data_IF_881713468123
#
_entry.id   IF_881713468123
#
_cell.length_a   1.000
_cell.length_b   1.000
_cell.length_c   1.000
_cell.angle_alpha   90.00
_cell.angle_beta   90.00
_cell.angle_gamma   90.00
#
_symmetry.space_group_name_H-M   'P 1'
#
loop_
_entity.id
_entity.type
_entity.pdbx_description
1 polymer ?
#
# COMPACT_ATOMS: atom_id res chain seq x y z
N UNK A 1 -4.99 -3.78 10.34
CA UNK A 1 -4.57 -2.14 11.19
C UNK A 1 -4.73 -2.62 12.69
N UNK A 2 -5.78 -3.31 13.22
CA UNK A 2 -5.76 -3.71 14.88
C UNK A 2 -4.38 -4.07 15.33
N UNK A 3 -3.42 -4.98 14.49
CA UNK A 3 -2.08 -5.32 14.97
C UNK A 3 -1.54 -4.04 14.95
N UNK A 4 -1.02 -2.85 14.37
CA UNK A 4 -0.52 -2.15 14.53
C UNK A 4 -0.74 -0.66 15.40
N UNK A 5 -1.91 -0.57 16.04
CA UNK A 5 -2.02 0.15 16.99
C UNK A 5 -1.41 -0.55 18.39
N UNK A 6 -1.39 -1.74 18.41
CA UNK A 6 -1.40 -2.41 19.41
C UNK A 6 0.12 -2.29 19.78
N UNK A 7 0.96 -2.48 18.33
CA UNK A 7 2.43 -2.31 18.33
C UNK A 7 2.47 -0.89 18.58
N UNK A 8 1.95 0.09 18.28
CA UNK A 8 2.78 1.34 18.39
C UNK A 8 2.60 1.72 20.01
N UNK A 9 1.28 0.86 20.38
CA UNK A 9 0.90 1.25 21.93
C UNK A 9 2.11 0.63 22.83
N UNK A 10 2.45 -0.49 22.37
CA UNK A 10 3.89 -0.93 23.07
C UNK A 10 5.27 -0.85 22.82
N UNK A 11 5.51 -0.53 21.80
CA UNK A 11 6.22 0.68 20.94
C UNK A 11 5.94 1.90 22.52
N UNK A 12 5.06 2.85 22.53
CA UNK A 12 4.93 3.98 23.90
C UNK A 12 5.39 3.47 25.06
N UNK A 13 4.49 2.24 25.16
CA UNK A 13 5.35 1.67 26.93
C UNK A 13 6.44 1.23 27.30
N UNK A 14 7.44 1.07 26.06
CA UNK A 14 8.97 0.88 25.91
C UNK A 14 8.73 -0.80 26.29
N UNK A 15 7.69 -1.82 25.82
CA UNK A 15 7.69 -3.32 26.01
C UNK A 15 8.48 -4.12 24.83
N UNK A 16 8.62 -3.15 23.36
CA UNK A 16 9.74 -3.38 22.77
C UNK A 16 10.95 -2.60 22.13
N UNK A 17 11.62 -3.25 21.93
CA UNK A 17 13.04 -2.67 21.50
C UNK A 17 13.24 -2.27 19.76
N UNK A 18 12.17 -3.15 18.72
CA UNK A 18 12.26 -2.50 17.25
C UNK A 18 10.73 -3.22 17.15
N UNK A 19 10.10 -2.81 16.42
CA UNK A 19 8.82 -3.11 15.11
C UNK A 19 9.10 -2.99 14.31
N UNK A 20 8.69 -3.66 13.27
CA UNK A 20 8.14 -3.41 11.78
C UNK A 20 6.88 -2.61 11.16
N UNK A 21 7.03 -1.16 10.79
CA UNK A 21 5.15 -0.82 10.79
C UNK A 21 5.29 -0.43 9.51
N UNK A 22 4.22 -0.06 9.00
CA UNK A 22 4.02 0.89 7.64
C UNK A 22 3.13 1.89 7.76
N UNK A 23 3.20 2.89 6.66
CA UNK A 23 2.01 4.58 7.74
C UNK A 23 1.11 4.20 7.88
N UNK A 24 0.34 4.67 9.16
CA UNK A 24 1.04 6.45 9.28
C UNK A 24 1.35 5.88 10.56
N UNK A 25 1.32 4.44 10.60
CA UNK A 25 1.70 4.04 12.46
C UNK A 25 3.36 4.44 12.15
N UNK A 26 4.18 4.57 10.98
CA UNK A 26 5.54 5.11 11.34
C UNK A 26 5.54 6.46 11.70
N UNK A 27 5.26 7.63 11.21
CA UNK A 27 5.08 8.70 11.59
C UNK A 27 4.65 9.01 13.22
N UNK A 28 3.08 8.31 13.17
CA UNK A 28 3.16 8.74 14.39
C UNK A 28 3.66 8.05 15.32
N UNK A 29 4.57 6.78 15.24
CA UNK A 29 5.90 6.46 15.85
C UNK A 29 6.85 7.35 16.48
N UNK A 30 7.07 7.87 15.41
CA UNK A 30 8.30 9.11 15.52
C UNK A 30 7.60 10.44 16.47
N UNK A 31 6.87 10.86 15.74
CA UNK A 31 6.11 12.00 16.66
C UNK A 31 5.49 11.67 17.95
N UNK A 32 4.63 10.68 18.11
CA UNK A 32 4.05 9.97 19.49
C UNK A 32 4.97 10.11 20.55
N UNK A 33 6.00 9.02 20.29
CA UNK A 33 7.08 8.04 21.21
C UNK A 33 8.33 8.92 21.15
N UNK A 34 8.73 9.61 20.02
CA UNK A 34 10.39 10.01 19.48
C UNK A 34 11.19 8.90 18.97
N UNK A 35 10.44 7.56 18.37
CA UNK A 35 11.12 6.70 17.98
C UNK A 35 11.84 6.97 16.43
N UNK A 36 12.43 6.34 15.90
CA UNK A 36 13.38 6.67 14.74
C UNK A 36 13.11 5.38 13.64
N UNK A 37 13.22 5.39 12.34
CA UNK A 37 13.34 4.59 11.41
C UNK A 37 14.82 4.01 11.01
N UNK A 38 15.21 3.31 11.48
CA UNK A 38 16.80 2.12 11.30
C UNK A 38 16.68 1.99 9.75
N UNK A 39 15.85 0.82 9.09
CA UNK A 39 15.89 0.86 7.68
C UNK A 39 14.61 0.87 7.14
N UNK A 40 14.64 1.18 6.14
CA UNK A 40 13.40 1.53 5.14
C UNK A 40 12.77 0.12 4.69
N UNK A 41 11.59 -0.04 4.47
CA UNK A 41 11.58 -1.69 4.11
C UNK A 41 11.76 -2.07 2.91
N UNK A 42 11.28 -0.63 1.89
CA UNK A 42 11.27 -1.00 0.24
C UNK A 42 13.18 -1.50 0.31
N UNK A 43 13.82 -0.95 1.19
CA UNK A 43 15.07 -0.88 0.95
C UNK A 43 16.08 -2.82 1.45
N UNK A 44 15.21 -3.21 2.25
CA UNK A 44 15.72 -4.69 2.67
C UNK A 44 14.72 -5.50 2.27
N UNK A 45 13.29 -5.33 2.52
CA UNK A 45 12.45 -6.47 2.18
C UNK A 45 12.24 -6.78 0.70
N UNK A 46 11.49 -8.02 0.36
CA UNK A 46 11.20 -8.50 -0.91
C UNK A 46 9.94 -8.12 -1.35
N UNK A 47 9.95 -7.37 -2.70
CA UNK A 47 8.89 -7.15 -3.48
C UNK A 47 7.37 -7.68 -2.68
N UNK A 48 7.60 -9.21 -2.65
CA UNK A 48 6.70 -9.70 -2.17
C UNK A 48 5.70 -9.41 -0.96
N UNK A 49 6.43 -8.48 -0.08
CA UNK A 49 5.81 -7.42 1.09
C UNK A 49 5.14 -6.86 0.92
N UNK A 50 5.54 -5.96 0.20
CA UNK A 50 5.25 -4.61 -0.09
C UNK A 50 4.20 -4.10 -1.42
N UNK A 51 4.15 -5.40 -2.57
CA UNK A 51 3.21 -4.99 -3.45
C UNK A 51 2.17 -4.83 -3.44
N UNK A 52 1.15 -3.75 -3.48
CA UNK A 52 0.03 -3.60 -3.20
C UNK A 52 -0.80 -3.11 -4.68
N UNK A 53 -2.35 -4.14 -4.71
CA UNK A 53 -2.58 -4.48 -6.64
C UNK A 53 -4.07 -3.82 -6.30
N UNK A 54 -5.10 -3.53 -7.14
CA UNK A 54 -6.38 -3.62 -6.81
C UNK A 54 -6.85 -4.64 -7.93
N UNK A 55 -7.43 -5.32 -7.34
CA UNK A 55 -8.03 -6.57 -7.82
C UNK A 55 -9.60 -6.72 -7.88
N UNK A 56 -10.35 -7.50 -8.95
CA UNK A 56 -11.58 -7.78 -8.85
C UNK A 56 -11.79 -8.95 -9.28
N UNK A 57 -12.92 -9.48 -8.57
CA UNK A 57 -13.30 -10.63 -8.90
C UNK A 57 -13.58 -11.34 -10.27
N UNK A 58 -12.95 -12.15 -10.94
CA UNK A 58 -13.21 -12.60 -12.76
C UNK A 58 -14.57 -12.63 -13.24
N UNK A 59 -15.36 -12.50 -12.40
CA UNK A 59 -17.12 -12.39 -12.96
C UNK A 59 -17.84 -11.51 -12.55
N UNK A 60 -17.03 -10.36 -12.02
CA UNK A 60 -17.27 -9.18 -12.33
C UNK A 60 -16.63 -8.55 -13.00
N UNK A 61 -15.15 -8.68 -13.83
CA UNK A 61 -14.87 -7.85 -15.11
C UNK A 61 -15.86 -8.55 -16.04
N UNK A 62 -16.10 -9.61 -16.32
CA UNK A 62 -17.08 -10.27 -17.67
C UNK A 62 -18.01 -9.81 -17.10
N UNK A 63 -19.23 -9.51 -16.08
CA UNK A 63 -20.33 -8.57 -16.37
C UNK A 63 -20.34 -7.27 -16.26
N UNK A 64 -19.19 -6.79 -15.76
CA UNK A 64 -19.51 -5.73 -15.36
C UNK A 64 -18.25 -4.75 -15.64
N UNK A 65 -17.50 -4.69 -17.03
CA UNK A 65 -16.46 -4.28 -17.05
C UNK A 65 -16.44 -2.75 -17.22
N UNK A 66 -17.07 -1.86 -17.68
CA UNK A 66 -17.09 -0.66 -17.77
C UNK A 66 -17.11 0.12 -15.99
N UNK A 67 -17.77 -0.57 -15.11
CA UNK A 67 -17.56 -0.52 -14.10
C UNK A 67 -16.42 -0.62 -13.40
N UNK A 68 -15.90 -1.66 -13.09
CA UNK A 68 -14.58 -1.93 -13.13
C UNK A 68 -14.19 -0.87 -13.57
N UNK A 69 -13.70 -0.75 -14.77
CA UNK A 69 -13.19 0.78 -15.56
C UNK A 69 -12.76 1.75 -15.23
N UNK A 70 -14.40 2.15 -14.52
CA UNK A 70 -14.56 3.58 -13.78
C UNK A 70 -13.95 3.40 -12.48
N UNK A 71 -14.06 2.39 -11.65
CA UNK A 71 -13.06 2.26 -10.41
C UNK A 71 -12.21 2.44 -10.30
N UNK A 72 -11.34 2.11 -11.63
CA UNK A 72 -10.15 2.26 -11.27
C UNK A 72 -9.49 3.51 -11.87
N UNK A 73 -10.48 3.74 -12.86
CA UNK A 73 -9.93 5.62 -13.08
C UNK A 73 -10.29 6.50 -11.81
N UNK A 74 -11.14 6.33 -11.40
CA UNK A 74 -11.30 7.01 -10.34
C UNK A 74 -10.37 6.80 -9.03
N UNK A 75 -9.91 5.72 -8.93
CA UNK A 75 -9.25 5.23 -7.83
C UNK A 75 -7.48 5.92 -8.12
N UNK A 76 -7.55 5.67 -9.80
CA UNK A 76 -6.03 6.64 -10.02
C UNK A 76 -5.96 7.94 -10.19
N UNK A 77 -7.32 8.88 -10.13
CA UNK A 77 -7.40 10.47 -9.96
C UNK A 77 -7.60 10.48 -8.68
N UNK A 78 -7.65 9.64 -7.37
CA UNK A 78 -7.71 9.99 -6.39
C UNK A 78 -6.37 9.80 -5.40
N UNK A 79 -5.82 8.80 -5.83
CA UNK A 79 -4.10 8.85 -6.08
C UNK A 79 -3.69 10.02 -6.56
N UNK A 80 -3.73 10.50 -7.60
CA UNK A 80 -3.03 11.75 -8.11
C UNK A 80 -3.02 12.88 -7.66
N UNK A 81 -4.65 12.96 -6.90
CA UNK A 81 -5.11 14.46 -5.93
C UNK A 81 -4.37 13.98 -4.95
N UNK A 82 -4.52 13.33 -4.17
CA UNK A 82 -3.49 12.77 -2.66
C UNK A 82 -2.31 13.48 -2.96
N UNK A 83 -1.23 12.86 -3.90
CA UNK A 83 0.05 13.06 -4.39
C UNK A 83 0.42 14.67 -4.28
N UNK A 84 -0.69 15.33 -5.18
CA UNK A 84 -0.44 16.81 -5.83
C UNK A 84 -0.91 17.58 -4.29
N UNK A 85 -1.78 17.05 -3.63
CA UNK A 85 -2.53 17.85 -2.38
C UNK A 85 -2.63 17.49 -1.40
N UNK A 86 -1.35 17.06 -1.01
CA UNK A 86 -1.01 16.01 0.32
C UNK A 86 -1.60 17.02 1.76
N UNK A 87 -1.52 18.20 1.91
CA UNK A 87 -2.63 18.90 2.83
C UNK A 87 -3.81 18.96 2.74
N UNK A 88 -4.16 18.68 1.79
CA UNK A 88 -5.88 18.83 2.01
C UNK A 88 -6.12 17.67 2.02
N UNK A 89 -5.55 16.80 1.41
CA UNK A 89 -5.60 14.89 1.59
C UNK A 89 -5.53 14.81 3.03
N UNK A 90 -4.46 14.74 4.30
CA UNK A 90 -4.41 15.23 5.84
C UNK A 90 -5.31 15.10 5.89
N UNK A 91 -5.96 17.06 5.89
CA UNK A 91 -7.11 17.59 6.43
C UNK A 91 -8.49 17.01 6.42
N UNK A 92 -8.77 16.09 4.79
CA UNK A 92 -10.06 15.80 4.90
C UNK A 92 -9.76 14.31 5.94
N UNK A 93 -8.69 13.05 5.92
CA UNK A 93 -8.22 12.44 6.60
C UNK A 93 -8.56 12.71 8.40
N UNK A 94 -7.96 14.05 8.68
CA UNK A 94 -8.41 14.14 10.46
C UNK A 94 -9.65 13.89 10.98
N UNK A 95 -9.00 13.34 11.83
CA UNK A 95 -10.23 12.70 12.94
C UNK A 95 -11.05 11.49 12.54
N UNK A 96 -10.71 11.03 11.32
CA UNK A 96 -11.49 10.20 10.98
C UNK A 96 -10.07 8.81 11.75
N UNK A 97 -9.64 8.82 11.71
CA UNK A 97 -8.30 7.86 12.66
C UNK A 97 -8.14 8.67 13.65
N UNK A 98 -8.63 8.27 15.19
CA UNK A 98 -8.53 8.96 16.69
C UNK A 98 -7.02 8.45 16.90
N UNK A 99 -6.37 8.03 16.41
CA UNK A 99 -4.96 7.98 16.80
C UNK A 99 -3.72 8.49 15.88
N UNK A 100 -4.35 8.94 14.70
CA UNK A 100 -3.55 10.15 14.10
C UNK A 100 -3.63 11.39 14.36
N UNK A 101 -2.91 12.47 13.84
CA UNK A 101 -3.22 13.81 13.77
C UNK A 101 -2.71 13.99 12.19
N UNK A 102 -3.38 14.98 11.70
CA UNK A 102 -3.19 15.00 9.88
C UNK A 102 -1.76 15.41 9.54
N UNK A 103 -0.89 16.26 10.69
CA UNK A 103 0.49 15.75 10.39
C UNK A 103 1.35 14.28 10.14
N UNK A 104 0.73 13.43 11.10
CA UNK A 104 1.05 12.18 10.79
C UNK A 104 0.63 11.53 9.09
N UNK A 105 -0.41 12.34 8.89
CA UNK A 105 -0.82 11.67 7.65
C UNK A 105 -0.39 12.32 6.21
N UNK A 106 -0.07 13.70 6.72
CA UNK A 106 0.34 14.18 5.55
C UNK A 106 2.19 13.54 5.79
N UNK A 107 2.81 13.02 6.48
CA UNK A 107 4.60 12.72 6.60
C UNK A 107 3.85 11.19 5.93
N UNK A 108 3.15 10.58 5.95
CA UNK A 108 2.42 9.30 5.76
C UNK A 108 2.98 8.98 4.28
N UNK A 109 1.77 10.43 3.83
CA UNK A 109 1.25 10.42 2.18
C UNK A 109 2.60 10.84 1.34
N UNK A 110 3.44 12.01 2.27
CA UNK A 110 4.85 12.19 1.65
C UNK A 110 5.82 11.27 1.55
N UNK A 111 5.86 10.35 2.37
CA UNK A 111 6.90 9.49 2.26
C UNK A 111 6.40 8.32 1.48
N UNK A 112 5.69 7.77 1.30
CA UNK A 112 4.83 6.51 0.73
C UNK A 112 4.71 7.16 -1.23
N UNK A 113 4.63 8.33 -1.11
CA UNK A 113 4.48 8.90 -2.38
C UNK A 113 5.15 8.34 -3.41
N UNK A 114 6.77 8.91 -3.09
CA UNK A 114 7.71 8.05 -4.00
C UNK A 114 7.52 6.68 -5.20
N UNK A 115 6.77 5.66 -4.09
CA UNK A 115 6.31 4.38 -4.57
C UNK A 115 4.99 4.03 -5.12
N UNK A 116 4.77 5.55 -4.79
CA UNK A 116 2.90 5.04 -5.83
C UNK A 116 3.20 4.97 -6.87
N UNK A 117 2.29 4.03 -7.65
CA UNK A 117 1.78 3.97 -8.94
C UNK A 117 0.62 4.83 -8.71
N UNK A 118 0.61 5.93 -10.25
CA UNK A 118 -0.53 6.69 -10.41
C UNK A 118 -1.74 6.67 -11.71
N UNK A 119 -0.42 6.00 -12.25
CA UNK A 119 -1.11 5.19 -13.55
C UNK A 119 -1.60 4.28 -13.30
N UNK A 120 -2.67 3.88 -14.33
CA UNK A 120 -3.77 3.09 -14.88
C UNK A 120 -3.17 1.59 -14.85
N UNK A 121 -1.67 1.33 -15.47
CA UNK A 121 -1.07 0.51 -16.05
C UNK A 121 -0.44 -1.20 -14.63
N UNK A 122 -0.23 -2.37 -15.07
CA UNK A 122 0.28 -2.69 -14.00
C UNK A 122 1.65 -2.95 -14.54
N UNK A 123 2.55 -3.22 -13.54
CA UNK A 123 4.02 -3.33 -13.61
C UNK A 123 4.03 -4.99 -13.59
N UNK A 124 4.20 -5.55 -15.03
CA UNK A 124 4.72 -6.38 -14.70
C UNK A 124 5.81 -7.67 -14.54
N UNK A 125 6.74 -6.39 -14.85
CA UNK A 125 7.73 -7.00 -14.66
C UNK A 125 8.25 -6.92 -12.78
N UNK A 126 7.18 -5.96 -12.03
CA UNK A 126 7.52 -6.24 -10.94
C UNK A 126 6.90 -7.45 -10.19
N UNK A 127 5.66 -7.67 -10.96
CA UNK A 127 4.80 -9.08 -10.89
C UNK A 127 5.80 -10.19 -10.94
N UNK A 128 6.28 -10.29 -11.95
CA UNK A 128 7.21 -11.38 -12.13
C UNK A 128 8.19 -11.92 -11.21
N UNK A 129 8.72 -10.88 -10.73
CA UNK A 129 9.53 -10.83 -9.44
C UNK A 129 9.05 -11.41 -8.36
N UNK A 130 7.68 -11.08 -8.04
CA UNK A 130 7.25 -11.09 -7.04
C UNK A 130 6.61 -12.64 -7.05
N UNK A 131 6.18 -12.88 -8.38
CA UNK A 131 5.90 -14.82 -8.52
C UNK A 131 7.42 -15.53 -8.52
N UNK A 132 8.18 -14.58 -8.83
CA UNK A 132 9.48 -16.07 -8.54
C UNK A 132 9.94 -16.27 -7.38
N UNK A 133 9.72 -14.86 -6.11
CA UNK A 133 9.71 -15.19 -4.89
C UNK A 133 9.27 -16.09 -4.04
N UNK A 134 7.38 -15.66 -4.35
CA UNK A 134 6.87 -16.38 -3.94
C UNK A 134 6.59 -18.53 -4.14
N UNK A 135 7.20 -18.49 -4.93
CA UNK A 135 7.77 -19.60 -5.54
C UNK A 135 8.80 -20.37 -4.94
N UNK A 136 9.81 -19.63 -4.82
CA UNK A 136 11.09 -19.22 -4.04
C UNK A 136 10.79 -19.99 -2.79
N UNK A 137 9.75 -18.82 -1.70
CA UNK A 137 9.25 -19.25 -0.71
C UNK A 137 8.05 -20.45 -0.58
N UNK A 138 7.89 -21.50 -1.63
CA UNK A 138 6.57 -22.08 -1.62
C UNK A 138 5.86 -21.43 -0.72
N UNK A 139 4.97 -20.54 -1.05
CA UNK A 139 3.92 -19.51 -0.83
C UNK A 139 2.97 -20.20 -1.94
N UNK A 140 3.08 -19.92 -3.13
CA UNK A 140 2.89 -20.78 -4.02
C UNK A 140 3.64 -22.14 -5.24
N UNK A 141 2.43 -22.50 -6.04
CA UNK A 141 2.86 -23.69 -6.26
C UNK A 141 4.12 -23.20 -7.47
N UNK A 142 4.98 -24.60 -7.32
CA UNK A 142 6.49 -23.91 -8.69
C UNK A 142 5.83 -24.29 -10.33
N UNK A 143 4.70 -24.56 -10.53
CA UNK A 143 3.57 -24.07 -11.67
C UNK A 143 3.01 -23.36 -11.56
N UNK A 144 2.78 -21.96 -10.61
CA UNK A 144 2.01 -20.90 -10.17
C UNK A 144 2.18 -19.85 -11.19
N UNK A 145 1.28 -19.21 -12.24
CA UNK A 145 1.33 -18.40 -13.06
C UNK A 145 -0.07 -17.44 -13.16
N UNK A 146 0.60 -16.17 -13.05
CA UNK A 146 -0.32 -15.22 -13.40
C UNK A 146 -0.92 -15.31 -15.13
N UNK A 147 -2.23 -15.53 -15.28
CA UNK A 147 -2.50 -15.54 -16.72
C UNK A 147 -2.56 -14.69 -16.95
N UNK A 148 -2.41 -14.49 -18.62
CA UNK A 148 -2.92 -13.79 -19.11
C UNK A 148 -4.07 -13.01 -19.27
N UNK A 149 -5.28 -13.55 -18.53
CA UNK A 149 -6.08 -13.00 -18.60
C UNK A 149 -7.19 -12.20 -17.12
N UNK A 150 -5.57 -12.47 -16.34
CA UNK A 150 -6.00 -12.17 -15.29
C UNK A 150 -5.61 -10.81 -15.19
N UNK A 151 -4.52 -10.10 -15.83
CA UNK A 151 -4.24 -8.42 -16.17
C UNK A 151 -4.86 -8.42 -17.26
N UNK A 152 -5.62 -7.02 -16.75
CA UNK A 152 -7.06 -6.91 -17.38
C UNK A 152 -6.25 -5.31 -17.90
N UNK A 153 -5.24 -5.34 -18.88
CA UNK A 153 -4.49 -4.21 -19.59
C UNK A 153 -5.48 -3.17 -20.25
N UNK A 154 -6.10 -3.78 -20.70
CA UNK A 154 -7.18 -2.67 -22.30
C UNK A 154 -8.41 -2.52 -21.53
N UNK A 155 -9.03 -2.43 -20.10
CA UNK A 155 -10.58 -1.79 -19.67
C UNK A 155 -10.09 -0.30 -19.44
N UNK A 156 -8.73 0.48 -19.52
CA UNK A 156 -8.25 1.54 -19.57
C UNK A 156 -7.76 2.43 -20.77
N UNK A 157 -7.60 1.97 -21.95
CA UNK A 157 -7.63 2.72 -23.36
C UNK A 157 -8.80 3.19 -24.19
#
# INVERSE_FOLDING_TARGET
>A
LENYTRITDELGAGDLAAAVLCEPHVSYAERAHGWRVLIEGREVINPSNFGICVYARRRLLESEPELVAHLVRDYARCVRYAMDHMDEAAEVLDGKFPEFLAEDIERAIRRDTPNWTSDTTVDEAFLSVVVAELKEQSVVPSDFALGADTMCTDLIA
#
